data_IF_903743726627
#
_entry.id   IF_903743726627
#
_cell.length_a   1.000
_cell.length_b   1.000
_cell.length_c   1.000
_cell.angle_alpha   90.00
_cell.angle_beta   90.00
_cell.angle_gamma   90.00
#
_symmetry.space_group_name_H-M   'P 1'
#
loop_
_entity.id
_entity.type
_entity.pdbx_description
1 polymer ?
#
# COMPACT_ATOMS: atom_id res chain seq x y z
N UNK A 1 -2.71 85.56 -9.08
CA UNK A 1 -2.27 85.41 -10.80
C UNK A 1 -0.95 85.07 -10.64
N UNK A 2 -0.91 83.67 -10.15
CA UNK A 2 -0.26 82.56 -11.27
C UNK A 2 1.47 83.21 -12.01
N UNK A 3 1.83 81.90 -11.79
CA UNK A 3 2.17 80.87 -11.44
C UNK A 3 3.88 80.40 -11.61
N UNK A 4 4.33 80.39 -10.66
CA UNK A 4 6.24 79.96 -11.04
C UNK A 4 5.93 77.98 -11.50
N UNK A 5 6.30 77.84 -12.52
CA UNK A 5 6.51 76.63 -12.99
C UNK A 5 7.51 76.32 -12.29
N UNK A 6 7.53 75.08 -11.34
CA UNK A 6 8.97 74.02 -10.88
C UNK A 6 8.39 73.39 -11.79
N UNK A 7 9.89 73.06 -12.10
CA UNK A 7 10.45 71.60 -13.08
C UNK A 7 10.71 70.73 -12.17
N UNK A 8 9.73 69.90 -11.42
CA UNK A 8 9.80 68.32 -10.93
C UNK A 8 10.69 67.67 -12.23
N UNK A 9 11.97 67.53 -12.04
CA UNK A 9 12.84 66.16 -12.64
C UNK A 9 12.40 64.97 -12.28
N UNK A 10 11.42 64.31 -12.64
CA UNK A 10 11.38 63.13 -12.21
C UNK A 10 12.36 62.15 -12.73
N UNK A 11 13.19 61.50 -11.90
CA UNK A 11 14.21 60.44 -12.48
C UNK A 11 13.47 59.39 -12.26
N UNK A 12 12.85 58.90 -12.55
CA UNK A 12 12.24 57.23 -12.62
C UNK A 12 13.64 56.17 -12.93
N UNK A 13 13.89 56.08 -11.58
CA UNK A 13 14.91 55.17 -11.30
C UNK A 13 13.95 53.81 -11.78
N UNK A 14 14.35 53.13 -13.25
CA UNK A 14 14.27 52.24 -13.29
C UNK A 14 14.96 51.00 -12.72
N UNK A 15 14.51 50.67 -11.80
CA UNK A 15 15.04 49.07 -11.03
C UNK A 15 14.24 48.58 -11.74
N UNK A 16 15.22 48.32 -12.81
CA UNK A 16 14.70 46.79 -13.42
C UNK A 16 15.37 46.03 -12.25
N UNK A 17 14.44 45.61 -11.53
CA UNK A 17 14.21 44.34 -10.62
C UNK A 17 14.93 43.15 -11.67
N UNK A 18 15.60 42.45 -12.10
CA UNK A 18 15.84 41.08 -12.72
C UNK A 18 14.93 40.06 -11.70
N UNK A 19 14.14 39.96 -11.85
CA UNK A 19 12.94 38.94 -11.75
C UNK A 19 13.21 37.90 -12.65
N UNK A 20 14.54 37.35 -12.28
CA UNK A 20 14.77 35.47 -12.89
C UNK A 20 13.29 34.81 -12.45
N UNK A 21 12.41 34.67 -12.78
CA UNK A 21 11.64 34.45 -12.78
C UNK A 21 12.05 32.69 -12.37
N UNK A 22 12.38 32.01 -11.63
CA UNK A 22 13.05 30.66 -11.66
C UNK A 22 11.44 29.91 -12.33
N UNK A 23 12.36 29.05 -13.05
CA UNK A 23 11.60 28.66 -14.04
C UNK A 23 10.47 27.46 -12.90
N UNK A 24 9.62 27.09 -12.43
CA UNK A 24 9.08 26.06 -12.25
C UNK A 24 9.43 24.97 -12.39
N UNK A 25 9.81 24.64 -10.99
CA UNK A 25 10.19 23.58 -10.33
C UNK A 25 9.07 22.07 -11.26
N UNK A 26 9.95 20.89 -12.04
CA UNK A 26 8.64 20.07 -12.56
C UNK A 26 9.17 19.09 -11.67
N UNK A 27 8.54 18.55 -11.50
CA UNK A 27 8.46 16.46 -10.92
C UNK A 27 7.66 15.69 -11.52
N UNK A 28 8.38 14.22 -12.05
CA UNK A 28 7.55 13.31 -12.03
C UNK A 28 7.34 13.17 -10.91
N UNK A 29 5.92 12.63 -10.66
CA UNK A 29 5.19 11.51 -9.80
C UNK A 29 5.19 10.35 -10.14
N UNK A 30 5.44 9.30 -9.11
CA UNK A 30 4.69 7.84 -9.16
C UNK A 30 4.18 7.41 -8.00
N UNK A 31 3.12 6.27 -8.23
CA UNK A 31 1.78 5.72 -6.91
C UNK A 31 3.15 4.36 -6.70
N UNK A 32 2.47 4.45 -5.28
CA UNK A 32 3.13 3.03 -4.58
C UNK A 32 2.02 3.06 -4.04
N UNK A 33 1.51 1.48 -4.29
CA UNK A 33 0.03 1.06 -3.12
C UNK A 33 0.03 0.04 -2.70
N UNK A 34 -0.55 -0.02 -1.65
CA UNK A 34 -1.26 -1.72 -1.03
C UNK A 34 -2.61 -2.04 -0.94
N UNK A 35 -3.17 -3.22 -1.62
CA UNK A 35 -4.71 -3.31 -1.99
C UNK A 35 -5.02 -4.92 -1.60
N UNK A 36 -5.37 -5.17 0.04
CA UNK A 36 -5.74 -6.64 -0.31
C UNK A 36 -7.28 -6.72 -1.46
N UNK A 37 -6.92 -7.72 -1.64
CA UNK A 37 -7.72 -8.19 -2.50
C UNK A 37 -9.36 -9.44 -2.65
N UNK A 38 -9.17 -9.72 -0.88
CA UNK A 38 -10.33 -10.31 -0.56
C UNK A 38 -10.48 -11.69 -0.82
N UNK A 39 -9.57 -12.62 -0.73
CA UNK A 39 -10.14 -14.11 -0.97
C UNK A 39 -9.68 -13.78 -2.93
N UNK A 40 -8.99 -13.71 -3.03
CA UNK A 40 -8.76 -13.20 -4.22
C UNK A 40 -8.11 -15.09 -4.98
N UNK A 41 -9.42 -16.60 -5.23
CA UNK A 41 -9.14 -17.63 -5.44
C UNK A 41 -9.46 -17.80 -6.69
N UNK A 42 -9.15 -18.42 -7.16
CA UNK A 42 -9.51 -18.98 -9.11
C UNK A 42 -10.53 -20.03 -8.30
N UNK A 43 -10.87 -20.86 -9.43
CA UNK A 43 -12.15 -21.77 -9.46
C UNK A 43 -11.50 -23.23 -9.25
N UNK A 44 -10.22 -23.90 -9.12
CA UNK A 44 -10.02 -25.28 -9.49
C UNK A 44 -9.30 -25.49 -7.76
N UNK A 45 -10.16 -26.35 -7.16
CA UNK A 45 -9.29 -26.91 -5.82
C UNK A 45 -7.84 -27.18 -5.96
N UNK A 46 -7.17 -26.88 -4.54
CA UNK A 46 -5.47 -27.31 -4.72
C UNK A 46 -6.02 -28.62 -3.47
N UNK A 47 -5.80 -29.94 -3.69
CA UNK A 47 -6.25 -30.58 -2.56
C UNK A 47 -5.54 -30.81 -1.25
N UNK A 48 -3.98 -30.24 -1.55
CA UNK A 48 -3.24 -30.12 -0.93
C UNK A 48 -3.36 -28.86 -0.01
N UNK A 49 -4.31 -27.55 -0.43
CA UNK A 49 -4.19 -26.55 0.45
C UNK A 49 -5.72 -26.70 1.24
N UNK A 50 -6.33 -25.96 2.25
CA UNK A 50 -7.68 -25.69 2.60
C UNK A 50 -8.36 -24.50 2.03
N UNK A 51 -8.25 -24.53 0.36
CA UNK A 51 -8.89 -23.49 -0.22
C UNK A 51 -10.31 -23.74 -0.71
N UNK A 52 -10.54 -24.90 -0.32
CA UNK A 52 -12.46 -25.28 -0.43
C UNK A 52 -12.75 -24.17 0.57
N UNK A 53 -12.49 -23.40 1.80
CA UNK A 53 -12.75 -22.84 2.65
C UNK A 53 -12.95 -21.35 2.21
N UNK A 54 -12.47 -20.96 0.85
CA UNK A 54 -12.86 -19.72 0.33
C UNK A 54 -14.24 -19.49 -0.07
N UNK A 55 -14.10 -18.07 -0.29
CA UNK A 55 -15.43 -18.00 -0.70
C UNK A 55 -16.45 -18.38 -2.16
N UNK A 56 -14.74 -18.00 -2.46
CA UNK A 56 -15.04 -18.94 -4.10
C UNK A 56 -15.17 -20.20 -4.61
N UNK A 57 -15.14 -20.64 -3.45
CA UNK A 57 -15.44 -22.34 -3.59
C UNK A 57 -16.37 -22.59 -3.23
N UNK A 58 -16.99 -22.40 -1.93
CA UNK A 58 -18.03 -22.13 -1.64
C UNK A 58 -19.69 -22.41 -2.25
N UNK A 59 -19.30 -21.13 -3.34
CA UNK A 59 -20.06 -20.97 -4.49
C UNK A 59 -20.74 -21.96 -5.21
N UNK A 60 -22.16 -22.45 -5.17
CA UNK A 60 -22.76 -23.47 -5.55
C UNK A 60 -22.86 -23.45 -6.98
N UNK A 61 -23.33 -22.06 -7.77
CA UNK A 61 -22.91 -22.00 -9.04
C UNK A 61 -22.08 -20.92 -9.70
N UNK A 62 -22.35 -21.17 -11.31
CA UNK A 62 -21.65 -19.70 -11.77
C UNK A 62 -20.36 -19.10 -11.37
N UNK A 63 -19.38 -20.06 -11.09
CA UNK A 63 -17.79 -19.62 -10.46
C UNK A 63 -16.98 -19.10 -11.03
N UNK A 64 -17.03 -20.00 -12.36
CA UNK A 64 -16.44 -19.04 -13.84
C UNK A 64 -16.44 -17.71 -13.74
N UNK A 65 -18.02 -17.21 -13.89
CA UNK A 65 -18.24 -16.07 -14.29
C UNK A 65 -18.21 -15.29 -13.45
N UNK A 66 -18.01 -15.20 -11.78
CA UNK A 66 -18.26 -15.00 -11.07
C UNK A 66 -16.40 -14.62 -10.67
N UNK A 67 -15.74 -15.66 -10.82
CA UNK A 67 -14.23 -15.03 -10.92
C UNK A 67 -13.58 -14.17 -11.91
N UNK A 68 -14.54 -14.25 -12.78
CA UNK A 68 -13.87 -12.95 -13.80
C UNK A 68 -14.65 -11.88 -13.75
N UNK A 69 -15.81 -11.60 -13.14
CA UNK A 69 -16.06 -10.40 -12.88
C UNK A 69 -15.00 -10.41 -11.54
N UNK A 70 -14.99 -10.71 -10.75
CA UNK A 70 -13.86 -10.28 -9.78
C UNK A 70 -12.78 -9.72 -10.15
N UNK A 71 -12.06 -10.18 -11.03
CA UNK A 71 -10.58 -10.09 -12.15
C UNK A 71 -11.04 -8.18 -12.54
N UNK A 72 -11.87 -8.65 -12.88
CA UNK A 72 -12.48 -7.05 -14.12
C UNK A 72 -12.87 -6.11 -12.81
N UNK A 73 -13.38 -6.53 -11.38
CA UNK A 73 -13.28 -5.69 -10.60
C UNK A 73 -11.97 -4.91 -9.69
N UNK A 74 -11.06 -6.01 -9.72
CA UNK A 74 -9.91 -5.42 -9.19
C UNK A 74 -9.13 -4.83 -10.05
N UNK A 75 -9.31 -4.91 -11.28
CA UNK A 75 -8.24 -5.01 -12.46
C UNK A 75 -8.68 -3.28 -12.64
N UNK A 76 -10.11 -2.72 -12.41
CA UNK A 76 -10.55 -1.74 -12.42
C UNK A 76 -9.93 -0.80 -11.09
N UNK A 77 -10.30 -1.20 -10.26
CA UNK A 77 -9.57 -0.39 -8.56
C UNK A 77 -8.15 0.12 -8.84
N UNK A 78 -7.45 -1.00 -9.72
CA UNK A 78 -5.48 -0.87 -9.26
C UNK A 78 -5.91 -0.11 -10.92
N UNK A 79 -6.32 0.23 -11.79
CA UNK A 79 -6.16 1.17 -12.63
C UNK A 79 -6.58 2.68 -12.25
N UNK A 80 -7.20 2.84 -11.52
CA UNK A 80 -7.75 3.90 -10.83
C UNK A 80 -7.19 4.50 -9.71
N UNK A 81 -6.36 4.16 -9.29
CA UNK A 81 -5.56 4.24 -7.72
C UNK A 81 -4.50 5.47 -8.40
N UNK A 82 -4.48 6.60 -7.73
CA UNK A 82 -3.95 7.48 -8.11
C UNK A 82 -3.72 8.23 -9.45
N UNK A 83 -4.46 8.01 -10.72
CA UNK A 83 -4.57 8.29 -11.67
C UNK A 83 -4.95 9.91 -12.16
N UNK A 84 -5.62 9.98 -10.96
CA UNK A 84 -5.61 11.76 -11.02
C UNK A 84 -5.01 12.74 -11.15
N UNK A 85 -3.99 12.34 -10.33
CA UNK A 85 -2.95 12.96 -10.30
C UNK A 85 -1.50 12.67 -10.95
N UNK A 86 -1.58 11.42 -10.66
CA UNK A 86 -0.67 10.74 -11.31
C UNK A 86 -0.28 10.55 -12.32
N UNK A 87 -1.53 10.38 -13.05
CA UNK A 87 -1.90 10.29 -14.85
C UNK A 87 -1.69 9.07 -14.99
N UNK A 88 -1.73 7.51 -13.90
CA UNK A 88 -0.62 6.48 -14.44
C UNK A 88 -1.40 5.72 -13.33
N UNK A 89 -1.78 4.35 -13.69
CA UNK A 89 -2.02 3.02 -12.27
C UNK A 89 -0.79 3.37 -11.71
N UNK A 90 -0.71 2.66 -10.37
CA UNK A 90 0.49 2.10 -9.33
C UNK A 90 1.16 1.45 -9.85
N UNK A 91 2.85 2.27 -10.35
CA UNK A 91 4.03 2.25 -10.89
C UNK A 91 4.45 0.69 -10.36
N UNK A 92 4.09 0.58 -8.62
CA UNK A 92 4.49 -0.50 -7.68
C UNK A 92 3.03 -0.65 -6.54
N UNK A 93 2.96 -1.62 -6.60
CA UNK A 93 1.08 -2.64 -6.14
C UNK A 93 1.38 -3.74 -5.23
N UNK A 94 1.61 -3.66 -3.48
CA UNK A 94 1.85 -4.58 -2.97
C UNK A 94 0.99 -5.46 -3.13
N UNK A 95 -0.16 -6.28 -2.90
CA UNK A 95 -1.38 -7.08 -3.05
C UNK A 95 -1.29 -8.09 -1.82
N UNK A 96 -2.59 -8.53 -1.10
CA UNK A 96 -2.72 -9.72 0.16
C UNK A 96 -3.95 -10.77 -0.41
N UNK A 97 -4.05 -11.54 -0.04
CA UNK A 97 -5.33 -12.69 0.10
C UNK A 97 -5.48 -13.06 -1.35
N UNK A 98 -4.51 -13.40 -1.83
CA UNK A 98 -4.34 -14.03 -3.16
C UNK A 98 -3.94 -15.36 -2.68
N UNK A 99 -4.86 -16.38 -4.20
CA UNK A 99 -4.25 -17.72 -3.89
C UNK A 99 -3.20 -18.46 -4.29
N UNK A 100 -2.71 -17.83 -5.77
CA UNK A 100 -1.29 -18.34 -6.63
C UNK A 100 -1.66 -17.30 -7.53
N UNK A 101 -0.13 -17.94 -8.07
CA UNK A 101 0.60 -16.81 -9.11
C UNK A 101 -0.71 -16.80 -10.55
N UNK A 102 -1.16 -17.39 -10.69
CA UNK A 102 -2.48 -17.69 -11.74
C UNK A 102 -3.41 -16.39 -12.10
N UNK A 103 -3.51 -16.24 -10.69
CA UNK A 103 -4.83 -15.45 -10.34
C UNK A 103 -4.58 -13.72 -10.60
N UNK A 104 -3.28 -13.60 -10.39
CA UNK A 104 -2.61 -12.22 -10.57
C UNK A 104 -1.93 -12.09 -12.25
N UNK A 105 -1.89 -13.38 -12.81
CA UNK A 105 -1.81 -13.47 -14.53
C UNK A 105 -2.94 -12.96 -14.95
N UNK A 106 -3.80 -13.56 -13.96
CA UNK A 106 -5.27 -12.83 -15.23
C UNK A 106 -5.80 -11.68 -14.74
N UNK A 107 -5.62 -11.51 -13.52
CA UNK A 107 -5.90 -9.79 -13.25
C UNK A 107 -4.68 -8.76 -14.27
N UNK A 108 -3.64 -9.25 -14.45
CA UNK A 108 -2.33 -8.21 -15.09
C UNK A 108 -2.99 -7.96 -16.58
N UNK A 109 -3.06 -9.02 -16.98
CA UNK A 109 -3.91 -8.96 -18.32
C UNK A 109 -5.41 -9.02 -18.95
N UNK A 110 -5.94 -8.58 -17.68
CA UNK A 110 -7.07 -7.79 -18.00
C UNK A 110 -6.71 -6.78 -18.74
N UNK A 111 -7.72 -6.44 -19.69
CA UNK A 111 -7.86 -5.25 -20.65
C UNK A 111 -7.53 -4.08 -20.30
N UNK A 112 -7.83 -3.25 -18.73
CA UNK A 112 -7.84 -1.91 -18.12
C UNK A 112 -6.64 -2.04 -17.04
N UNK A 113 -5.38 -3.47 -17.67
CA UNK A 113 -4.35 -3.34 -16.91
C UNK A 113 -3.24 -3.71 -18.12
N UNK A 114 -3.56 -4.36 -19.19
CA UNK A 114 -2.67 -5.20 -20.05
C UNK A 114 -1.87 -4.37 -20.61
N UNK A 115 -2.08 -2.94 -20.91
CA UNK A 115 -1.38 -1.60 -21.63
C UNK A 115 -0.02 -0.83 -20.58
N UNK A 116 -0.45 -1.88 -19.25
CA UNK A 116 0.95 -0.95 -18.11
C UNK A 116 1.54 -2.20 -17.94
N UNK A 117 1.92 -3.55 -18.81
CA UNK A 117 2.84 -4.55 -18.76
C UNK A 117 3.43 -4.60 -17.20
N UNK A 118 2.69 -5.43 -16.67
CA UNK A 118 2.98 -5.54 -14.73
C UNK A 118 4.06 -6.74 -14.81
N UNK A 119 4.61 -6.97 -14.20
CA UNK A 119 5.40 -7.82 -13.54
C UNK A 119 5.02 -8.29 -12.34
N UNK A 120 5.36 -10.05 -12.02
CA UNK A 120 4.72 -10.39 -10.72
C UNK A 120 5.75 -10.97 -9.91
N UNK A 121 5.87 -10.77 -9.17
CA UNK A 121 6.88 -11.25 -7.79
C UNK A 121 6.08 -11.61 -6.56
N UNK A 122 6.19 -13.40 -6.46
CA UNK A 122 4.72 -14.08 -6.12
C UNK A 122 5.83 -15.13 -5.11
N UNK A 123 5.33 -15.53 -4.25
CA UNK A 123 5.84 -16.84 -3.08
C UNK A 123 5.06 -17.21 -2.89
N UNK A 124 4.50 -18.69 -2.90
CA UNK A 124 3.69 -19.51 -2.15
C UNK A 124 4.44 -19.47 -0.33
N UNK A 125 3.90 -19.25 0.17
CA UNK A 125 3.98 -18.80 1.91
C UNK A 125 3.28 -20.32 2.86
N UNK A 126 3.91 -20.61 3.77
CA UNK A 126 3.09 -21.58 4.46
C UNK A 126 1.64 -21.93 5.41
N UNK A 127 1.35 -20.74 4.62
CA UNK A 127 -0.15 -20.30 5.12
C UNK A 127 -1.50 -21.91 4.55
N UNK A 128 -2.20 -22.41 5.47
CA UNK A 128 -2.43 -23.73 5.38
C UNK A 128 -3.75 -23.32 4.42
N UNK A 129 -4.26 -22.20 4.42
CA UNK A 129 -5.44 -21.62 3.61
C UNK A 129 -5.08 -21.25 1.81
N UNK A 130 -3.87 -21.32 1.94
CA UNK A 130 -2.90 -20.63 0.54
C UNK A 130 -3.07 -19.72 0.15
N UNK A 131 -3.16 -18.73 1.15
CA UNK A 131 -3.00 -17.36 0.93
C UNK A 131 -1.53 -16.73 0.77
N UNK A 132 -1.18 -15.98 0.52
CA UNK A 132 -0.20 -15.09 0.05
C UNK A 132 0.06 -13.55 0.25
N UNK A 133 0.70 -13.06 0.02
CA UNK A 133 1.23 -11.57 -0.77
C UNK A 133 2.13 -11.85 -1.77
N UNK A 134 2.01 -10.51 -2.58
CA UNK A 134 2.67 -10.33 -4.07
C UNK A 134 2.84 -9.16 -4.05
N UNK A 135 3.80 -8.48 -5.09
CA UNK A 135 4.33 -7.56 -5.69
C UNK A 135 4.09 -7.33 -6.94
N UNK A 136 3.14 -6.78 -7.57
CA UNK A 136 3.05 -6.10 -9.50
C UNK A 136 3.77 -4.94 -8.80
N UNK A 137 4.07 -4.69 -10.08
CA UNK A 137 4.79 -3.60 -10.95
C UNK A 137 5.05 -2.85 -12.24
N UNK A 138 5.09 -1.91 -12.83
CA UNK A 138 5.10 -1.56 -14.29
C UNK A 138 6.55 -2.16 -14.11
N UNK A 139 6.77 -2.67 -15.33
CA UNK A 139 8.22 -3.15 -16.30
C UNK A 139 9.04 -1.60 -16.60
N UNK A 140 8.35 -1.05 -16.80
CA UNK A 140 9.25 -0.08 -17.78
C UNK A 140 9.48 1.26 -16.84
N UNK A 141 9.15 0.94 -15.52
CA UNK A 141 8.95 1.58 -14.11
C UNK A 141 9.61 1.61 -13.19
N UNK A 142 10.14 0.28 -12.70
CA UNK A 142 10.51 -0.59 -12.01
C UNK A 142 11.26 -1.97 -12.51
N UNK A 143 12.56 -2.16 -11.85
CA UNK A 143 13.31 -3.18 -12.59
C UNK A 143 13.91 -3.82 -11.13
N UNK A 144 13.33 -5.02 -10.79
CA UNK A 144 13.75 -5.62 -9.72
C UNK A 144 15.10 -5.91 -9.56
N UNK A 145 15.62 -5.68 -8.46
CA UNK A 145 17.52 -6.87 -8.60
C UNK A 145 17.69 -7.72 -7.27
N UNK A 146 16.91 -7.86 -6.42
CA UNK A 146 16.43 -9.01 -5.80
C UNK A 146 15.07 -9.13 -4.91
N UNK A 147 15.00 -10.56 -4.79
CA UNK A 147 13.68 -10.78 -4.15
C UNK A 147 13.85 -12.17 -2.79
N UNK A 148 13.04 -11.94 -2.12
CA UNK A 148 13.10 -13.11 -1.22
C UNK A 148 11.93 -13.35 -0.30
N UNK A 149 11.38 -14.36 0.25
CA UNK A 149 10.60 -14.09 1.00
C UNK A 149 11.29 -14.87 2.56
N UNK A 150 10.19 -14.04 3.54
CA UNK A 150 10.52 -14.00 4.62
C UNK A 150 9.69 -14.77 5.42
N UNK A 151 9.78 -16.08 6.02
CA UNK A 151 9.05 -16.45 7.29
C UNK A 151 8.70 -16.14 8.35
N UNK A 152 7.65 -16.12 8.79
CA UNK A 152 7.04 -15.58 10.52
C UNK A 152 6.73 -16.35 11.04
N UNK A 153 7.70 -16.73 12.40
CA UNK A 153 7.56 -17.92 13.30
C UNK A 153 6.90 -17.36 14.24
N UNK A 154 5.66 -17.97 14.40
CA UNK A 154 4.97 -17.90 15.65
C UNK A 154 4.03 -19.38 15.99
N UNK A 155 3.51 -19.42 17.60
CA UNK A 155 3.44 -20.67 18.16
C UNK A 155 2.52 -20.19 18.69
N UNK A 156 0.96 -21.25 18.59
CA UNK A 156 0.19 -21.33 19.81
C UNK A 156 0.59 -21.01 20.96
N UNK A 157 0.03 -20.21 21.93
CA UNK A 157 0.42 -20.01 23.26
C UNK A 157 -0.33 -21.22 24.80
N UNK A 158 -1.25 -22.11 23.91
CA UNK A 158 -1.63 -23.00 24.99
C UNK A 158 -1.11 -24.41 24.22
N UNK A 159 -0.58 -24.94 22.88
CA UNK A 159 -0.48 -25.96 22.57
C UNK A 159 1.28 -26.07 22.12
N UNK A 160 1.48 -24.79 21.80
CA UNK A 160 3.40 -24.50 21.40
C UNK A 160 3.79 -25.48 20.42
N UNK A 161 2.54 -25.42 19.41
CA UNK A 161 2.34 -26.29 18.11
C UNK A 161 2.84 -25.13 17.28
N UNK A 162 3.41 -24.91 16.76
CA UNK A 162 3.70 -24.25 14.68
C UNK A 162 2.48 -23.44 14.64
N UNK A 163 2.60 -22.51 14.07
CA UNK A 163 0.99 -21.81 13.60
C UNK A 163 1.81 -21.39 12.30
N UNK A 164 1.12 -21.87 10.97
CA UNK A 164 1.53 -21.76 10.23
C UNK A 164 0.70 -19.87 9.72
N UNK A 165 1.63 -18.87 8.76
CA UNK A 165 0.69 -18.00 8.32
C UNK A 165 1.62 -17.16 6.91
N UNK A 166 1.31 -16.43 6.58
CA UNK A 166 1.87 -15.68 5.67
C UNK A 166 3.04 -15.23 5.91
N UNK A 167 3.89 -15.27 4.70
CA UNK A 167 5.42 -14.74 5.00
C UNK A 167 5.20 -13.44 4.40
N UNK A 168 6.45 -12.61 4.77
CA UNK A 168 6.62 -11.34 4.03
C UNK A 168 7.75 -11.06 2.86
N UNK A 169 7.40 -10.44 1.85
CA UNK A 169 8.17 -10.46 0.64
C UNK A 169 8.88 -9.44 0.50
N UNK A 170 10.02 -9.34 0.72
CA UNK A 170 10.88 -8.33 0.14
C UNK A 170 11.09 -7.91 -1.08
N UNK A 171 11.70 -7.22 -1.67
CA UNK A 171 11.96 -6.65 -2.75
C UNK A 171 12.70 -5.72 -3.11
N UNK A 172 13.93 -5.61 -3.36
CA UNK A 172 14.84 -4.42 -3.76
C UNK A 172 14.66 -4.06 -5.36
N UNK A 173 14.88 -2.68 -6.17
CA UNK A 173 14.81 -2.83 -7.39
C UNK A 173 14.79 -0.95 -7.45
N UNK A 174 15.37 -1.05 -8.48
CA UNK A 174 14.88 0.42 -8.66
C UNK A 174 13.89 1.30 -9.72
N UNK A 175 13.18 2.27 -9.43
CA UNK A 175 12.44 2.84 -9.32
C UNK A 175 12.50 3.80 -10.50
N UNK A 176 12.78 4.07 -12.00
CA UNK A 176 13.10 5.25 -12.49
C UNK A 176 14.81 5.42 -12.15
N UNK A 177 15.47 4.54 -12.04
CA UNK A 177 16.93 4.62 -11.76
C UNK A 177 17.46 4.59 -10.16
N UNK A 178 16.19 5.36 -9.62
CA UNK A 178 16.51 5.00 -8.15
C UNK A 178 16.50 3.45 -7.14
N UNK A 179 17.55 3.08 -6.52
CA UNK A 179 16.97 2.28 -5.12
C UNK A 179 15.95 2.41 -3.96
N UNK A 180 15.14 1.40 -4.11
CA UNK A 180 14.24 1.45 -3.00
C UNK A 180 14.22 -0.10 -2.85
N UNK A 181 13.85 -0.04 -2.18
CA UNK A 181 13.23 -1.53 -0.96
C UNK A 181 11.40 -1.53 -0.50
N UNK A 182 10.77 -2.66 -1.08
CA UNK A 182 9.74 -2.71 -0.47
C UNK A 182 9.24 -4.02 -0.18
N UNK A 183 8.94 -3.63 1.10
CA UNK A 183 8.67 -4.93 2.04
C UNK A 183 6.65 -5.30 2.17
N UNK A 184 6.43 -6.06 1.57
CA UNK A 184 5.17 -6.73 1.77
C UNK A 184 4.25 -7.76 2.58
N UNK A 185 3.27 -7.17 3.40
CA UNK A 185 3.01 -7.59 4.58
C UNK A 185 1.60 -8.10 4.41
N UNK A 186 1.19 -9.27 5.12
CA UNK A 186 -0.03 -9.55 5.83
C UNK A 186 0.18 -10.41 6.61
N UNK A 187 -0.39 -9.65 8.02
CA UNK A 187 0.11 -9.91 9.49
C UNK A 187 -1.14 -10.98 10.32
N UNK A 188 -0.98 -11.66 10.52
CA UNK A 188 -1.83 -12.47 11.52
C UNK A 188 -2.96 -11.77 11.90
N UNK A 189 -4.62 -11.79 11.51
CA UNK A 189 -5.91 -11.72 11.81
C UNK A 189 -5.96 -11.60 12.73
N UNK A 190 -6.93 -10.91 13.46
CA UNK A 190 -7.22 -10.58 14.97
C UNK A 190 -8.43 -11.75 15.35
N UNK A 191 -8.08 -13.00 14.60
CA UNK A 191 -9.25 -13.82 14.98
C UNK A 191 -8.97 -14.16 16.97
N UNK A 192 -10.27 -14.45 17.40
CA UNK A 192 -10.26 -14.76 18.85
C UNK A 192 -9.80 -13.30 19.54
N UNK A 193 -9.60 -12.30 19.00
CA UNK A 193 -9.90 -11.02 19.74
C UNK A 193 -8.50 -10.18 19.70
N UNK A 194 -8.27 -9.16 19.64
CA UNK A 194 -6.92 -8.42 19.33
C UNK A 194 -6.21 -8.70 20.21
N UNK A 195 -6.40 -8.33 21.52
CA UNK A 195 -5.55 -9.49 22.88
C UNK A 195 -5.38 -10.64 22.37
N UNK A 196 -5.96 -11.88 22.14
CA UNK A 196 -5.45 -12.68 22.40
C UNK A 196 -4.17 -13.62 21.10
N UNK A 197 -4.74 -12.46 19.62
CA UNK A 197 -3.69 -12.52 18.47
C UNK A 197 -2.80 -11.22 18.84
N UNK A 198 -2.69 -10.86 19.35
CA UNK A 198 -1.45 -9.73 19.84
C UNK A 198 0.04 -10.23 19.60
N UNK A 199 0.43 -11.21 20.11
CA UNK A 199 1.84 -11.71 20.45
C UNK A 199 2.01 -12.21 18.91
N UNK A 200 1.11 -12.84 17.58
CA UNK A 200 1.45 -13.32 16.11
C UNK A 200 1.82 -11.89 15.50
N UNK A 201 0.83 -11.16 16.07
CA UNK A 201 1.34 -9.72 15.22
C UNK A 201 2.20 -8.99 15.60
N UNK A 202 2.85 -9.20 17.33
CA UNK A 202 4.15 -8.52 17.45
C UNK A 202 5.09 -9.50 16.73
N UNK A 203 5.19 -11.02 16.40
CA UNK A 203 6.31 -11.99 15.92
C UNK A 203 6.25 -11.23 14.43
N UNK A 204 5.52 -10.60 13.73
CA UNK A 204 5.42 -10.30 12.32
C UNK A 204 6.40 -8.85 12.76
N UNK A 205 5.48 -8.06 13.26
CA UNK A 205 6.17 -6.78 13.23
C UNK A 205 7.80 -6.62 13.79
N UNK A 206 8.46 -7.67 13.96
CA UNK A 206 9.82 -8.16 14.98
C UNK A 206 10.78 -8.62 13.57
N UNK A 207 9.74 -9.61 12.62
CA UNK A 207 10.02 -9.90 11.69
C UNK A 207 10.57 -8.72 10.80
N UNK A 208 9.39 -7.43 10.68
CA UNK A 208 9.61 -6.87 9.73
C UNK A 208 10.51 -5.42 10.06
N UNK A 209 10.43 -5.53 11.37
CA UNK A 209 12.27 -4.34 11.80
C UNK A 209 13.29 -5.11 11.65
N UNK A 210 13.80 -6.52 11.54
CA UNK A 210 14.67 -6.63 11.77
C UNK A 210 15.17 -6.93 10.07
N UNK A 211 13.99 -7.22 8.96
CA UNK A 211 14.66 -6.95 7.72
C UNK A 211 14.84 -5.63 7.11
N UNK A 212 14.26 -4.16 7.89
CA UNK A 212 14.20 -2.68 7.93
C UNK A 212 15.92 -2.13 7.98
N UNK A 213 16.17 -3.62 9.43
CA UNK A 213 17.43 -2.97 10.35
C UNK A 213 18.75 -3.61 9.38
N UNK A 214 17.97 -4.50 8.61
CA UNK A 214 19.32 -5.60 8.20
C UNK A 214 19.40 -4.64 6.87
N UNK A 215 18.90 -4.26 6.38
CA UNK A 215 18.65 -2.97 5.04
C UNK A 215 19.60 -1.89 5.31
N UNK A 216 18.78 -1.14 6.70
CA UNK A 216 19.50 0.03 7.26
C UNK A 216 21.19 -0.13 7.86
N UNK A 217 21.53 -1.67 8.08
CA UNK A 217 22.70 -1.38 8.67
C UNK A 217 23.85 -1.52 7.40
N UNK A 218 23.37 -2.12 6.04
CA UNK A 218 24.01 -2.12 4.73
C UNK A 218 24.12 -0.77 4.45
N UNK A 219 23.04 -0.30 4.36
CA UNK A 219 23.13 1.31 3.54
C UNK A 219 22.18 1.97 4.84
N UNK A 220 22.48 2.96 5.84
CA UNK A 220 21.82 3.87 6.44
C UNK A 220 21.20 4.77 5.78
N UNK A 221 20.91 4.97 4.26
CA UNK A 221 20.38 6.43 3.51
C UNK A 221 18.91 5.17 3.00
N UNK A 222 19.07 3.73 2.93
CA UNK A 222 17.90 2.78 2.23
C UNK A 222 16.53 3.45 2.66
N UNK A 223 15.86 3.40 1.50
CA UNK A 223 14.65 4.28 0.80
C UNK A 223 13.88 3.01 1.19
N UNK A 224 12.88 2.51 2.26
CA UNK A 224 12.24 1.39 2.33
C UNK A 224 10.86 1.58 2.66
N UNK A 225 9.56 1.03 2.10
CA UNK A 225 8.31 1.13 2.20
C UNK A 225 8.04 -0.22 2.37
N UNK A 226 7.36 -0.47 3.91
CA UNK A 226 6.68 -1.20 4.52
C UNK A 226 5.44 -1.07 4.30
N UNK A 227 5.06 -1.70 3.57
CA UNK A 227 3.38 -1.98 3.35
C UNK A 227 2.63 -3.13 3.40
N UNK A 228 1.22 -2.96 3.49
CA UNK A 228 0.55 -4.05 3.89
C UNK A 228 -0.72 -4.16 4.61
N UNK A 229 -1.71 -5.08 4.73
CA UNK A 229 -2.43 -5.38 5.57
C UNK A 229 -1.98 -6.02 7.29
N UNK A 230 -2.19 -5.12 8.12
CA UNK A 230 -0.98 -5.03 9.15
C UNK A 230 -1.91 -5.58 10.26
N UNK A 231 -3.21 -5.91 10.07
CA UNK A 231 -4.53 -6.24 10.96
C UNK A 231 -4.21 -5.58 12.33
N UNK A 232 -3.71 -4.61 12.30
CA UNK A 232 -3.23 -3.80 13.41
C UNK A 232 -3.07 -2.06 13.16
N UNK A 233 -4.22 -1.25 13.92
CA UNK A 233 -4.08 0.27 13.88
C UNK A 233 -2.84 0.94 14.44
N UNK A 234 -2.36 1.87 13.48
CA UNK A 234 -1.31 2.43 13.83
C UNK A 234 -0.64 2.63 14.96
N UNK A 235 -1.74 2.58 15.91
CA UNK A 235 -1.30 3.33 17.65
C UNK A 235 -0.85 1.93 18.16
N UNK A 236 -1.62 0.52 17.26
CA UNK A 236 -1.01 -0.53 18.49
C UNK A 236 0.29 -0.92 18.48
N UNK A 237 0.70 -1.39 19.60
CA UNK A 237 2.09 -2.06 20.08
C UNK A 237 3.14 -2.81 19.17
N UNK A 238 2.62 -3.17 17.93
CA UNK A 238 3.51 -3.58 16.85
C UNK A 238 3.61 -2.60 16.25
N UNK A 239 3.73 -1.43 16.40
CA UNK A 239 3.38 -0.40 15.39
C UNK A 239 4.57 0.98 16.18
N UNK A 240 4.02 0.76 17.09
CA UNK A 240 4.63 2.06 17.83
C UNK A 240 5.67 1.79 18.95
N UNK A 241 5.54 -0.10 19.61
CA UNK A 241 6.49 -0.35 20.16
C UNK A 241 7.63 -0.74 19.79
N UNK A 242 6.96 -2.17 18.45
CA UNK A 242 8.47 -2.67 18.10
C UNK A 242 9.05 -1.86 16.58
N UNK A 243 8.21 -1.38 16.12
CA UNK A 243 8.28 -0.72 14.43
C UNK A 243 8.89 0.79 14.84
N UNK A 244 8.77 1.36 16.28
CA UNK A 244 9.15 2.84 16.67
C UNK A 244 8.55 3.71 15.53
N UNK A 245 7.01 3.22 14.97
CA UNK A 245 6.87 3.90 14.01
C UNK A 245 6.23 5.27 14.54
N UNK A 246 6.59 6.77 13.91
CA UNK A 246 6.46 8.15 14.26
C UNK A 246 5.47 8.49 13.32
N UNK A 247 4.33 9.39 13.79
CA UNK A 247 3.37 9.88 12.67
C UNK A 247 4.09 11.92 12.62
N UNK A 248 5.04 12.26 12.97
CA UNK A 248 5.41 13.54 13.22
C UNK A 248 6.91 13.82 12.12
N UNK A 249 6.67 14.24 11.32
CA UNK A 249 7.62 14.17 10.03
C UNK A 249 9.09 14.56 10.79
N UNK A 250 8.53 15.74 12.16
CA UNK A 250 10.31 17.04 12.35
C UNK A 250 10.91 15.89 13.71
N UNK A 251 10.17 14.90 14.08
CA UNK A 251 10.93 14.28 14.78
C UNK A 251 11.67 12.97 14.99
N UNK A 252 11.50 12.57 13.59
CA UNK A 252 12.65 11.24 12.52
C UNK A 252 13.87 11.74 13.08
N UNK A 253 14.74 10.77 13.51
CA UNK A 253 16.13 9.98 13.20
C UNK A 253 16.15 9.54 11.77
N UNK A 254 17.60 9.65 11.52
CA UNK A 254 18.19 8.88 10.22
C UNK A 254 17.33 6.88 10.17
N UNK A 255 17.24 6.74 11.51
CA UNK A 255 16.66 5.12 11.01
C UNK A 255 15.53 5.02 12.11
N UNK A 256 14.77 5.95 11.88
CA UNK A 256 13.21 6.09 12.35
C UNK A 256 12.28 5.90 10.62
N UNK A 257 11.12 5.35 11.65
CA UNK A 257 10.14 4.71 10.25
C UNK A 257 8.52 5.93 10.32
N UNK A 258 8.46 6.79 9.07
CA UNK A 258 7.38 7.54 9.61
C UNK A 258 5.84 6.54 9.11
N UNK A 259 4.75 7.01 10.05
CA UNK A 259 4.00 6.66 9.70
C UNK A 259 2.75 7.65 9.24
N UNK A 260 2.36 7.78 8.04
CA UNK A 260 1.46 8.64 7.38
C UNK A 260 0.19 8.35 7.86
N UNK A 261 -0.63 7.46 8.26
CA UNK A 261 -1.85 6.94 8.61
C UNK A 261 -2.22 6.85 10.10
N UNK A 262 -1.07 7.11 11.29
CA UNK A 262 -1.51 7.37 12.54
C UNK A 262 -2.49 8.71 12.55
N UNK A 263 -2.36 9.97 11.97
CA UNK A 263 -2.72 11.02 11.34
C UNK A 263 -4.15 10.76 10.84
N UNK A 264 -4.77 9.84 9.90
CA UNK A 264 -5.70 9.37 9.48
C UNK A 264 -6.15 8.60 9.96
N UNK A 265 -5.84 8.11 11.11
CA UNK A 265 -6.67 6.88 12.62
C UNK A 265 -7.23 8.42 13.28
N UNK A 266 -5.90 8.61 13.84
CA UNK A 266 -6.78 10.00 14.47
C UNK A 266 -8.02 10.91 14.24
N UNK A 267 -8.21 11.04 13.03
CA UNK A 267 -9.45 12.16 12.38
C UNK A 267 -10.49 10.64 11.93
N UNK A 268 -10.44 9.97 12.63
CA UNK A 268 -11.69 8.80 12.31
C UNK A 268 -11.34 7.93 11.05
N UNK A 269 -10.52 8.09 10.28
CA UNK A 269 -10.78 7.49 9.05
C UNK A 269 -9.85 5.40 9.14
N UNK A 270 -10.35 5.05 8.48
CA UNK A 270 -9.95 3.56 8.57
C UNK A 270 -10.46 3.53 7.04
N UNK A 271 -9.61 1.78 6.77
CA UNK A 271 -9.61 1.12 5.53
C UNK A 271 -10.50 -0.59 5.58
N UNK A 272 -10.95 -0.98 6.72
CA UNK A 272 -11.78 -1.70 6.67
C UNK A 272 -12.81 -1.48 8.27
N UNK A 273 -13.92 -2.01 7.81
CA UNK A 273 -14.85 -1.78 8.92
C UNK A 273 -15.63 -3.19 9.45
N UNK A 274 -15.79 -3.45 10.49
CA UNK A 274 -16.72 -4.43 11.50
C UNK A 274 -17.12 -4.19 12.95
N UNK A 275 -18.75 -4.53 12.50
CA UNK A 275 -19.62 -4.05 13.85
C UNK A 275 -19.02 -2.33 14.69
N UNK A 276 -19.54 -1.83 13.40
CA UNK A 276 -19.39 -0.16 13.38
C UNK A 276 -18.47 0.24 13.72
N UNK A 277 -17.26 -0.33 13.99
CA UNK A 277 -15.72 -0.14 14.28
C UNK A 277 -14.85 0.30 13.24
N UNK A 278 -14.23 1.28 13.26
CA UNK A 278 -13.07 1.20 11.76
C UNK A 278 -11.97 0.93 12.04
N UNK A 279 -11.18 0.12 11.50
CA UNK A 279 -9.60 -0.14 11.64
C UNK A 279 -9.23 0.70 10.18
N UNK A 280 -7.74 0.74 10.35
CA UNK A 280 -7.00 1.32 9.62
C UNK A 280 -5.75 0.41 9.77
N UNK A 281 -5.83 -1.29 9.01
CA UNK A 281 -4.96 -2.14 8.93
C UNK A 281 -3.78 -2.24 7.70
N UNK A 282 -4.63 -1.61 6.81
CA UNK A 282 -4.10 -1.11 5.48
C UNK A 282 -3.10 0.25 5.56
N UNK A 283 -1.51 -0.33 5.48
CA UNK A 283 -0.72 1.02 5.71
C UNK A 283 0.47 1.08 4.88
N UNK A 284 1.46 2.43 4.30
CA UNK A 284 2.54 2.35 4.11
C UNK A 284 3.23 3.29 4.80
N UNK A 285 4.10 2.39 5.18
CA UNK A 285 4.97 2.79 6.03
C UNK A 285 6.71 3.43 5.67
N UNK A 286 7.31 4.64 5.96
CA UNK A 286 8.53 4.58 5.01
C UNK A 286 9.70 4.79 6.11
N UNK A 287 11.12 4.73 5.35
CA UNK A 287 12.38 5.21 6.46
C UNK A 287 12.45 7.08 6.44
N UNK A 288 12.93 7.17 7.29
CA UNK A 288 13.26 8.60 7.19
C UNK A 288 13.62 9.29 5.34
N UNK A 289 14.83 8.70 5.15
CA UNK A 289 15.71 8.70 3.64
C UNK A 289 14.70 9.38 2.68
N UNK A 290 13.46 8.85 2.71
CA UNK A 290 12.22 9.06 1.81
C UNK A 290 11.80 10.73 2.15
N UNK A 291 11.80 11.47 3.38
CA UNK A 291 11.25 12.25 4.08
C UNK A 291 11.94 13.61 3.61
N UNK A 292 13.27 13.42 3.21
CA UNK A 292 14.25 14.42 3.05
C UNK A 292 14.04 15.50 1.75
N UNK A 293 14.11 16.64 1.73
CA UNK A 293 13.80 18.12 0.81
C UNK A 293 14.80 18.23 -0.56
N UNK A 294 15.74 16.85 -0.46
CA UNK A 294 16.35 17.03 -1.99
C UNK A 294 15.80 16.11 -2.65
N UNK A 295 14.94 16.49 -3.53
CA UNK A 295 14.48 15.64 -4.76
C UNK A 295 15.42 15.23 -6.35
N UNK A 296 16.33 15.32 -5.75
CA UNK A 296 17.59 14.30 -6.63
C UNK A 296 17.26 13.50 -6.93
N UNK A 297 16.23 12.83 -6.48
CA UNK A 297 15.80 11.12 -6.70
C UNK A 297 14.72 11.23 -5.91
N UNK A 298 13.37 10.26 -5.59
CA UNK A 298 12.22 9.96 -5.20
C UNK A 298 12.37 10.46 -4.03
N UNK A 299 11.12 11.02 -3.27
CA UNK A 299 10.68 11.10 -2.10
C UNK A 299 9.22 11.18 -1.84
N UNK A 300 8.78 10.94 -0.87
CA UNK A 300 7.35 10.81 -0.24
C UNK A 300 7.28 12.19 -0.21
N UNK A 301 5.65 12.16 -0.92
CA UNK A 301 5.02 13.67 -1.11
C UNK A 301 4.03 13.75 -0.28
N UNK A 302 3.03 12.31 -0.54
CA UNK A 302 1.81 12.49 0.32
C UNK A 302 0.83 10.83 0.01
N UNK A 303 0.70 10.40 1.25
CA UNK A 303 -0.66 9.66 1.54
C UNK A 303 -2.25 9.76 1.27
N UNK A 304 -2.48 8.63 0.92
CA UNK A 304 -4.02 8.71 0.86
C UNK A 304 -4.58 6.96 1.13
N UNK A 305 -5.87 7.42 1.42
CA UNK A 305 -6.98 6.11 1.60
C UNK A 305 -7.41 6.12 0.07
N UNK A 306 -7.64 5.27 -0.88
CA UNK A 306 -8.50 5.19 -1.97
C UNK A 306 -10.09 4.91 -1.58
N UNK A 307 -10.98 5.73 -1.65
CA UNK A 307 -12.34 5.79 -1.11
C UNK A 307 -13.44 6.03 -2.02
N UNK A 308 -13.39 6.08 -3.31
CA UNK A 308 -13.68 6.22 -4.33
C UNK A 308 -15.50 6.04 -3.99
N UNK A 309 -16.45 6.59 -4.13
CA UNK A 309 -17.87 6.33 -4.60
C UNK A 309 -18.05 4.91 -4.69
N UNK A 310 -17.51 4.13 -5.43
CA UNK A 310 -17.87 2.73 -6.06
C UNK A 310 -17.36 2.26 -5.11
N UNK A 311 -16.29 2.14 -4.55
CA UNK A 311 -15.90 1.17 -3.57
C UNK A 311 -16.76 1.49 -2.08
N UNK A 312 -17.80 2.04 -2.41
CA UNK A 312 -18.48 2.24 -0.95
C UNK A 312 -19.62 1.49 -1.05
N UNK A 313 -19.82 1.13 0.34
CA UNK A 313 -21.84 0.11 0.13
C UNK A 313 -22.71 1.62 -0.14
N UNK A 314 -23.50 1.44 -0.60
CA UNK A 314 -24.33 2.80 -0.37
C UNK A 314 -25.56 2.86 0.51
N UNK A 315 -25.88 1.61 0.81
CA UNK A 315 -27.34 1.16 1.25
C UNK A 315 -26.86 0.23 2.17
N UNK A 316 -28.69 0.11 3.02
CA UNK A 316 -27.96 -0.98 4.14
C UNK A 316 -27.69 -0.66 5.53
N UNK A 317 -27.59 -2.11 6.24
CA UNK A 317 -26.93 -1.95 7.26
C UNK A 317 -25.54 -1.93 7.09
N UNK A 318 -24.84 -1.91 6.11
CA UNK A 318 -23.04 -1.78 5.94
C UNK A 318 -22.87 -0.28 5.31
N UNK A 319 -24.07 0.55 5.30
CA UNK A 319 -23.96 1.88 4.45
C UNK A 319 -22.40 2.62 5.38
N UNK A 320 -21.43 3.02 4.48
CA UNK A 320 -20.27 3.56 4.25
C UNK A 320 -19.20 2.44 4.58
N UNK A 321 -19.28 1.02 4.42
CA UNK A 321 -18.59 0.45 4.49
C UNK A 321 -17.77 0.34 2.82
N UNK A 322 -16.29 -0.35 3.00
CA UNK A 322 -16.42 -1.00 2.04
C UNK A 322 -17.14 -1.94 1.17
N UNK A 323 -17.13 -2.12 -0.30
CA UNK A 323 -18.12 -2.68 -1.00
C UNK A 323 -17.52 -3.86 -1.27
N UNK A 324 -17.47 -5.01 -0.01
CA UNK A 324 -16.82 -6.10 -0.36
C UNK A 324 -17.47 -7.42 -1.37
N UNK A 325 -16.34 -7.70 -1.67
CA UNK A 325 -16.51 -8.59 -2.90
C UNK A 325 -17.85 -10.02 -2.43
N UNK A 326 -17.57 -10.48 -1.15
CA UNK A 326 -18.75 -11.44 -0.85
C UNK A 326 -19.63 -11.22 0.75
N UNK A 327 -20.65 -11.52 0.64
CA UNK A 327 -21.38 -11.30 1.34
C UNK A 327 -22.93 -12.53 1.93
N UNK A 328 -22.89 -12.84 2.78
CA UNK A 328 -24.41 -14.01 3.49
C UNK A 328 -24.16 -15.04 2.15
N UNK A 329 -23.04 -15.52 1.62
CA UNK A 329 -22.69 -17.11 0.59
C UNK A 329 -22.33 -16.72 -0.37
N UNK A 330 -22.76 -14.99 -1.25
CA UNK A 330 -22.56 -14.72 -2.43
C UNK A 330 -21.65 -13.98 -2.67
N UNK A 331 -21.70 -13.92 -3.78
CA UNK A 331 -21.15 -12.67 -4.63
C UNK A 331 -21.98 -11.25 -4.57
N UNK A 332 -21.44 -10.10 -4.20
CA UNK A 332 -22.06 -8.70 -3.66
C UNK A 332 -21.91 -8.12 -5.87
N UNK A 333 -21.49 -8.06 -6.58
CA UNK A 333 -20.73 -7.53 -7.29
C UNK A 333 -19.09 -6.10 -6.82
N UNK A 334 -19.29 -6.37 -5.56
CA UNK A 334 -18.11 -5.50 -5.04
C UNK A 334 -16.96 -6.05 -5.30
N UNK A 335 -15.98 -5.29 -4.74
CA UNK A 335 -14.28 -5.12 -4.61
C UNK A 335 -14.05 -5.69 -3.26
N UNK A 336 -13.55 -5.11 -2.30
CA UNK A 336 -12.85 -5.95 -1.47
C UNK A 336 -13.54 -5.25 -0.04
N UNK A 337 -13.37 -6.03 1.01
CA UNK A 337 -13.71 -5.27 2.34
C UNK A 337 -12.76 -4.46 2.88
N UNK A 338 -11.58 -4.17 1.90
CA UNK A 338 -10.87 -3.46 2.39
C UNK A 338 -10.97 -1.88 1.79
N UNK A 339 -10.40 -0.77 1.78
CA UNK A 339 -9.82 0.37 0.76
C UNK A 339 -8.19 0.22 0.61
N UNK A 340 -7.93 0.04 -0.38
CA UNK A 340 -7.13 0.29 -0.86
C UNK A 340 -6.18 1.70 -0.45
N UNK A 341 -4.70 2.05 -0.22
CA UNK A 341 -3.96 2.95 0.20
C UNK A 341 -3.04 3.04 -0.83
N UNK A 342 -2.77 4.37 -0.56
CA UNK A 342 -1.08 4.48 -1.82
C UNK A 342 -0.37 5.95 -0.96
N UNK A 343 0.72 5.82 -1.78
CA UNK A 343 1.44 7.37 -1.47
C UNK A 343 2.13 7.84 -2.85
N UNK A 344 2.00 8.97 -2.59
CA UNK A 344 2.87 9.92 -4.26
C UNK A 344 4.27 9.87 -3.31
N UNK A 345 5.04 9.97 -4.65
CA UNK A 345 6.76 10.01 -4.66
C UNK A 345 6.91 10.92 -5.59
N UNK A 346 7.50 11.54 -5.18
CA UNK A 346 8.16 12.96 -6.75
C UNK A 346 9.70 12.93 -6.66
N UNK A 347 10.09 13.33 -7.92
CA UNK A 347 11.63 13.45 -7.80
C UNK A 347 11.93 14.91 -9.09
N UNK A 348 12.15 15.76 -9.19
CA UNK A 348 12.66 16.77 -9.54
C UNK A 348 13.35 16.43 -10.87
N UNK A 349 12.83 16.68 -12.14
CA UNK A 349 13.29 16.82 -13.12
C UNK A 349 13.53 17.93 -13.96
N UNK A 350 14.92 17.53 -15.03
CA UNK A 350 15.17 19.13 -15.48
C UNK A 350 14.37 19.86 -16.19
#
# INVERSE_FOLDING_TARGET
>A
MTLQTLRLSLVLLVFASNLWSQEPKKFKIHTLAFYNLENFFDTINDPSKFDESSPMMELRTGRSAIYHKKVRNMARVISDIGADDAHNAPAILGVSEIENRNVLVDLVNDPLLLAKDYGIIHYESPDIRGIDVALIYQKALFQPISTSSHVVKIYDETTRNRVHTRDQLLVSGKLDGDLIHVIVNHWPSRSGGEERSRSKRIAAAKLNKRLIDSLQVIDPYAKIFTMGDLNDDPINASLKEVLNAKADKDKLELKDIYNPYENFHKNGLGTTAYRDAWSLFDQILMTQPLLEKDYSSFRFYKAFIYNKNYLTTKRGRWKGYPFRSFSDGGFTDGFSDHFPVYVYVIKEVP
#
